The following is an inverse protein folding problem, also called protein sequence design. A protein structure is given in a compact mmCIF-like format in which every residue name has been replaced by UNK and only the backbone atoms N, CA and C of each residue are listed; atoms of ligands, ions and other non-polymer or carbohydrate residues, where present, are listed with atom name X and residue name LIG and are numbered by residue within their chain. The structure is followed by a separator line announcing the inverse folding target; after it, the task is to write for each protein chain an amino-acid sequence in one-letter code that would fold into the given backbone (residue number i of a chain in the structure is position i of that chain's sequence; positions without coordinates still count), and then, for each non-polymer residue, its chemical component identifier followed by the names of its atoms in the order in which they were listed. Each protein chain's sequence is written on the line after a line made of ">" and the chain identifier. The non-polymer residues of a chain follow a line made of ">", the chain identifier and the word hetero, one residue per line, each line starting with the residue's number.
data_IF_984607095755
#
_entry.id   IF_984607095755
#
_cell.length_a   1.000
_cell.length_b   1.000
_cell.length_c   1.000
_cell.angle_alpha   90.00
_cell.angle_beta   90.00
_cell.angle_gamma   90.00
#
_symmetry.space_group_name_H-M   'P 1'
#
loop_
_entity.id
_entity.type
_entity.pdbx_description
1 polymer ?
#
# COMPACT_ATOMS: atom_id res chain seq x y z
N UNK A 1 -14.21 2.36 -23.69
CA UNK A 1 -14.78 3.44 -22.47
C UNK A 1 -16.43 3.47 -22.68
N UNK A 2 -17.13 3.05 -21.88
CA UNK A 2 -18.31 3.46 -21.45
C UNK A 2 -19.21 4.76 -22.21
N UNK A 3 -20.77 4.68 -22.51
CA UNK A 3 -21.09 5.53 -23.46
C UNK A 3 -21.70 6.58 -21.88
N UNK A 4 -21.95 8.17 -22.51
CA UNK A 4 -22.78 8.55 -21.42
C UNK A 4 -24.03 7.98 -21.08
N UNK A 5 -24.54 7.08 -21.51
CA UNK A 5 -26.32 6.89 -21.36
C UNK A 5 -25.59 5.68 -20.70
N UNK A 6 -24.68 4.35 -20.38
CA UNK A 6 -24.21 3.42 -19.43
C UNK A 6 -23.58 4.21 -18.20
N UNK A 7 -23.09 5.34 -18.45
CA UNK A 7 -22.39 6.16 -16.80
C UNK A 7 -23.41 6.47 -16.12
N UNK A 8 -24.63 7.38 -16.58
CA UNK A 8 -25.81 7.49 -15.65
C UNK A 8 -26.58 6.80 -15.14
N UNK A 9 -26.74 5.36 -15.57
CA UNK A 9 -27.31 3.92 -15.23
C UNK A 9 -26.07 3.25 -13.86
N UNK A 10 -25.06 3.53 -13.52
CA UNK A 10 -23.97 3.32 -12.95
C UNK A 10 -24.14 3.58 -11.42
N UNK A 11 -24.08 2.76 -10.35
CA UNK A 11 -24.49 3.23 -9.55
C UNK A 11 -23.42 4.15 -8.38
N UNK A 12 -23.56 5.24 -7.68
CA UNK A 12 -22.64 5.82 -6.76
C UNK A 12 -21.44 4.99 -5.93
N UNK A 13 -20.34 5.78 -5.84
CA UNK A 13 -19.42 5.39 -4.93
C UNK A 13 -20.24 4.81 -3.54
N UNK A 14 -20.99 5.34 -2.80
CA UNK A 14 -21.29 5.11 -2.06
C UNK A 14 -22.74 3.99 -2.11
N UNK A 15 -23.50 3.98 -3.09
CA UNK A 15 -24.18 2.13 -3.71
C UNK A 15 -23.13 1.41 -3.56
N UNK A 16 -22.19 1.47 -4.17
CA UNK A 16 -20.78 0.13 -4.41
C UNK A 16 -20.43 -0.09 -2.87
N UNK A 17 -20.64 0.75 -1.81
CA UNK A 17 -20.04 0.47 -0.77
C UNK A 17 -20.97 -0.41 0.36
N UNK A 18 -22.33 0.22 -0.13
CA UNK A 18 -23.46 -0.45 0.98
C UNK A 18 -23.56 -1.78 0.13
N UNK A 19 -22.74 -1.80 -1.57
CA UNK A 19 -23.79 -3.43 -1.99
C UNK A 19 -22.42 -4.10 -1.12
N UNK A 20 -21.11 -3.92 -1.11
CA UNK A 20 -20.16 -4.57 -0.10
C UNK A 20 -20.87 -4.79 1.02
N UNK A 21 -20.86 -3.98 1.21
CA UNK A 21 -21.67 -4.52 2.83
C UNK A 21 -22.28 -4.99 3.04
N UNK A 22 -23.43 -5.21 2.45
CA UNK A 22 -24.52 -6.31 2.64
C UNK A 22 -24.36 -7.94 2.00
N UNK A 23 -23.21 -7.32 1.14
CA UNK A 23 -22.78 -8.90 0.72
C UNK A 23 -21.82 -9.66 2.05
N UNK A 24 -21.21 -8.71 2.63
CA UNK A 24 -20.49 -9.21 3.61
C UNK A 24 -21.36 -9.76 5.13
N UNK A 25 -22.19 -8.91 5.28
CA UNK A 25 -23.37 -9.44 6.11
C UNK A 25 -23.85 -10.47 5.93
N UNK A 26 -24.14 -10.85 4.24
CA UNK A 26 -24.84 -12.25 4.22
C UNK A 26 -24.02 -13.44 4.43
N UNK A 27 -22.98 -13.06 3.87
CA UNK A 27 -21.67 -13.89 3.93
C UNK A 27 -21.19 -14.66 6.01
N UNK A 28 -20.95 -13.28 6.40
CA UNK A 28 -21.32 -13.42 8.32
C UNK A 28 -22.11 -14.20 8.65
N UNK A 29 -23.74 -14.02 7.74
CA UNK A 29 -24.37 -15.05 8.45
C UNK A 29 -24.43 -16.36 8.14
N UNK A 30 -24.18 -16.96 6.58
CA UNK A 30 -24.15 -17.76 6.53
C UNK A 30 -22.88 -19.13 7.16
N UNK A 31 -21.80 -17.93 7.52
CA UNK A 31 -20.32 -18.64 8.11
C UNK A 31 -20.47 -18.42 9.27
N UNK A 32 -21.43 -17.91 10.35
CA UNK A 32 -21.07 -17.75 11.92
C UNK A 32 -20.60 -16.32 11.84
N UNK A 33 -20.41 -15.55 13.16
CA UNK A 33 -20.03 -14.32 13.61
C UNK A 33 -18.51 -14.59 14.02
N UNK A 34 -17.62 -14.16 12.98
CA UNK A 34 -15.87 -14.03 13.69
C UNK A 34 -16.10 -12.46 13.69
N UNK A 35 -16.60 -12.31 14.75
CA UNK A 35 -16.08 -10.75 15.55
C UNK A 35 -14.67 -10.72 15.91
N UNK A 36 -14.00 -10.32 15.14
CA UNK A 36 -12.59 -9.23 15.27
C UNK A 36 -12.94 -8.01 15.67
N UNK A 37 -12.33 -7.81 16.89
CA UNK A 37 -12.74 -6.44 17.27
C UNK A 37 -11.56 -5.82 16.54
N UNK A 38 -12.26 -4.63 15.84
CA UNK A 38 -11.23 -3.62 15.19
C UNK A 38 -11.91 -2.78 13.80
N UNK A 39 -12.98 -3.76 13.10
CA UNK A 39 -13.57 -2.66 11.94
C UNK A 39 -14.46 -1.53 12.58
N UNK A 40 -14.56 -1.66 13.53
CA UNK A 40 -15.42 -0.17 14.37
C UNK A 40 -15.12 0.81 13.74
N UNK A 41 -16.05 1.71 12.75
CA UNK A 41 -15.07 3.14 12.04
C UNK A 41 -15.42 3.86 13.31
N UNK A 42 -15.45 4.17 14.34
CA UNK A 42 -14.99 4.76 15.79
C UNK A 42 -13.59 4.89 16.08
N UNK A 43 -12.77 3.93 15.72
CA UNK A 43 -11.13 3.71 15.93
C UNK A 43 -10.34 3.96 15.67
N UNK A 44 -10.22 5.40 14.94
CA UNK A 44 -9.42 6.98 13.89
C UNK A 44 -8.37 6.07 13.31
N UNK A 45 -8.77 4.82 12.45
CA UNK A 45 -7.60 4.15 12.01
C UNK A 45 -6.87 3.34 12.62
N UNK A 46 -6.92 2.45 13.72
CA UNK A 46 -6.21 1.97 14.74
C UNK A 46 -6.77 0.39 14.78
N UNK A 47 -6.06 -0.05 14.01
CA UNK A 47 -6.22 -1.45 14.19
C UNK A 47 -5.67 -1.99 14.86
N UNK A 48 -6.59 -3.49 15.11
CA UNK A 48 -5.73 -4.38 15.74
C UNK A 48 -4.86 -5.02 14.37
N UNK A 49 -3.79 -6.19 15.85
CA UNK A 49 -2.91 -6.86 14.71
C UNK A 49 -2.93 -8.24 14.95
N UNK A 50 -3.02 -9.49 13.76
CA UNK A 50 -2.81 -10.84 14.47
C UNK A 50 -1.39 -10.75 13.76
N UNK A 51 -0.52 -11.60 15.43
CA UNK A 51 0.82 -12.09 14.66
C UNK A 51 1.12 -13.25 14.27
N UNK A 52 1.21 -13.57 13.09
CA UNK A 52 2.08 -14.40 11.94
C UNK A 52 3.43 -15.29 12.11
N UNK A 53 3.86 -16.04 12.42
CA UNK A 53 5.22 -16.63 13.17
C UNK A 53 6.47 -16.49 11.31
N UNK A 54 6.91 -15.57 11.26
CA UNK A 54 7.53 -16.28 9.80
C UNK A 54 8.91 -16.96 10.55
N UNK A 55 9.64 -17.08 11.56
CA UNK A 55 10.95 -18.08 11.98
C UNK A 55 10.70 -17.82 13.53
N UNK A 56 11.79 -18.33 13.93
CA UNK A 56 11.44 -18.79 15.59
C UNK A 56 11.70 -17.19 16.52
N UNK A 57 12.10 -16.61 15.71
CA UNK A 57 12.07 -14.83 16.47
C UNK A 57 11.35 -14.03 15.57
N UNK A 58 10.82 -14.07 14.58
CA UNK A 58 10.38 -13.04 13.61
C UNK A 58 9.17 -13.26 13.18
N UNK A 59 7.92 -11.95 14.17
CA UNK A 59 6.64 -12.25 13.29
C UNK A 59 6.35 -11.30 12.27
N UNK A 60 5.57 -11.76 11.76
CA UNK A 60 4.57 -10.53 10.80
C UNK A 60 3.25 -10.35 11.18
N UNK A 61 2.70 -9.09 11.34
CA UNK A 61 1.91 -8.09 12.28
C UNK A 61 1.00 -8.51 10.72
N UNK A 62 -0.42 -8.15 11.08
CA UNK A 62 -1.23 -8.40 10.10
C UNK A 62 -2.30 -7.41 10.49
N UNK A 63 -2.84 -6.69 9.96
CA UNK A 63 -4.55 -5.93 10.03
C UNK A 63 -5.61 -7.00 10.13
N UNK A 64 -6.00 -6.57 11.42
CA UNK A 64 -7.28 -7.63 11.90
C UNK A 64 -8.61 -7.18 10.69
N UNK A 65 -9.28 -7.66 10.08
CA UNK A 65 -10.06 -7.56 9.25
C UNK A 65 -11.34 -7.96 9.96
N UNK A 66 -12.64 -7.48 10.19
CA UNK A 66 -14.04 -8.22 10.14
C UNK A 66 -14.66 -9.48 8.80
N UNK A 67 -13.98 -8.94 7.53
CA UNK A 67 -14.32 -9.80 6.67
C UNK A 67 -13.10 -10.61 6.31
N UNK A 68 -12.80 -11.84 6.82
CA UNK A 68 -11.68 -12.25 6.38
C UNK A 68 -11.24 -12.40 4.59
N UNK A 69 -10.38 -12.20 4.45
CA UNK A 69 -9.67 -11.94 2.90
C UNK A 69 -10.35 -11.41 1.95
N UNK A 70 -11.44 -10.51 2.00
CA UNK A 70 -11.95 -9.47 1.44
C UNK A 70 -10.64 -8.44 0.80
N UNK A 71 -10.39 -8.11 -0.19
CA UNK A 71 -9.08 -7.66 -0.71
C UNK A 71 -9.54 -5.99 -2.01
N UNK A 72 -9.62 -4.52 -1.78
CA UNK A 72 -10.35 -3.93 -2.31
C UNK A 72 -9.16 -3.00 -2.61
N UNK A 73 -9.43 -2.06 -4.31
CA UNK A 73 -8.05 -1.22 -5.19
C UNK A 73 -9.55 -0.29 -5.68
N UNK A 74 -8.86 0.70 -5.09
CA UNK A 74 -9.77 2.20 -5.38
C UNK A 74 -9.18 2.92 -6.86
N UNK A 75 -9.34 3.58 -7.96
CA UNK A 75 -9.74 4.35 -8.95
C UNK A 75 -10.29 5.06 -9.08
N UNK A 76 -9.87 6.59 -9.08
CA UNK A 76 -10.59 7.34 -9.56
C UNK A 76 -10.62 7.48 -11.22
N UNK A 77 -10.30 6.61 -11.95
CA UNK A 77 -10.04 6.67 -12.94
C UNK A 77 -9.60 5.30 -13.75
N UNK A 78 -10.53 4.79 -14.96
CA UNK A 78 -10.20 3.64 -15.43
C UNK A 78 -9.04 3.70 -16.57
N UNK A 79 -8.02 2.90 -16.42
CA UNK A 79 -6.82 2.69 -17.00
C UNK A 79 -7.24 1.43 -18.04
N UNK A 80 -7.05 1.55 -19.09
CA UNK A 80 -7.20 0.28 -20.27
C UNK A 80 -5.75 -0.64 -19.32
N UNK A 81 -4.74 0.07 -19.41
CA UNK A 81 -4.07 -0.97 -18.55
C UNK A 81 -3.73 -0.98 -16.82
N UNK A 82 -3.59 -1.65 -15.99
CA UNK A 82 -3.38 -1.38 -14.70
C UNK A 82 -2.31 -1.67 -14.07
N UNK A 83 -1.63 -1.24 -14.18
CA UNK A 83 0.02 -1.57 -13.95
C UNK A 83 1.01 -0.99 -12.56
N UNK A 84 1.64 -1.25 -11.96
CA UNK A 84 2.24 -1.10 -11.07
C UNK A 84 3.36 -0.10 -11.10
N UNK A 85 3.01 1.41 -10.58
CA UNK A 85 4.24 2.30 -10.99
C UNK A 85 5.46 2.34 -11.56
N UNK A 86 6.12 1.31 -11.49
CA UNK A 86 7.92 0.63 -12.23
C UNK A 86 7.40 0.14 -13.41
N UNK A 87 6.17 -0.12 -14.24
CA UNK A 87 6.13 -0.79 -15.27
C UNK A 87 5.07 0.56 -16.11
N UNK A 88 4.68 1.00 -16.01
CA UNK A 88 3.96 2.08 -16.24
C UNK A 88 4.88 2.67 -17.51
N UNK A 89 3.50 3.20 -18.82
CA UNK A 89 4.62 3.84 -19.71
C UNK A 89 4.82 5.15 -19.44
N UNK A 90 6.10 5.64 -20.15
CA UNK A 90 6.23 7.11 -20.07
C UNK A 90 5.25 8.37 -20.41
N UNK A 91 5.13 9.35 -20.58
CA UNK A 91 4.99 10.32 -21.14
C UNK A 91 4.79 10.11 -22.72
N UNK A 92 5.33 9.20 -23.58
CA UNK A 92 5.68 9.30 -24.83
C UNK A 92 4.85 8.13 -25.39
N UNK A 93 4.30 7.12 -24.09
CA UNK A 93 3.57 5.87 -24.68
C UNK A 93 4.65 4.49 -24.79
N UNK A 94 6.07 4.89 -24.12
CA UNK A 94 7.01 3.53 -24.18
C UNK A 94 7.05 3.00 -23.13
N UNK A 95 6.98 1.79 -23.26
CA UNK A 95 7.37 0.63 -21.76
C UNK A 95 8.15 1.00 -21.00
N UNK A 96 9.05 0.89 -19.44
CA UNK A 96 10.35 1.43 -19.45
C UNK A 96 11.02 -0.18 -19.92
N UNK A 97 12.22 0.28 -20.08
CA UNK A 97 13.18 -0.59 -20.49
C UNK A 97 14.08 -0.90 -18.98
N UNK A 98 14.71 -2.07 -18.96
CA UNK A 98 16.04 -2.70 -18.10
C UNK A 98 16.50 -1.31 -17.08
N UNK A 99 17.06 -0.46 -17.92
CA UNK A 99 17.50 0.83 -17.36
C UNK A 99 16.79 1.46 -16.38
N UNK A 100 15.48 1.79 -17.31
CA UNK A 100 13.74 2.42 -16.27
C UNK A 100 14.32 1.46 -14.91
N UNK A 101 13.55 0.48 -15.00
CA UNK A 101 13.50 -0.47 -14.09
C UNK A 101 14.30 -0.32 -13.16
N UNK A 102 16.10 -0.50 -13.32
CA UNK A 102 16.71 -0.85 -12.57
C UNK A 102 17.19 1.06 -11.45
N UNK A 103 17.15 2.41 -12.37
CA UNK A 103 16.89 3.60 -11.82
C UNK A 103 15.73 3.95 -10.67
N UNK A 104 15.00 2.63 -11.25
CA UNK A 104 13.34 2.86 -9.56
C UNK A 104 14.25 2.27 -8.84
N UNK A 105 14.81 0.91 -8.85
CA UNK A 105 15.11 0.00 -7.44
C UNK A 105 16.69 0.73 -6.82
N UNK A 106 17.56 1.22 -7.64
CA UNK A 106 18.50 2.13 -6.83
C UNK A 106 17.67 3.21 -5.86
N UNK A 107 16.81 3.67 -6.24
CA UNK A 107 15.72 4.75 -5.19
C UNK A 107 15.15 4.18 -4.22
N UNK A 108 14.49 2.72 -4.61
CA UNK A 108 13.94 2.00 -3.35
C UNK A 108 15.09 1.48 -2.62
N UNK A 109 16.64 1.36 -3.02
CA UNK A 109 17.44 0.92 -1.88
C UNK A 109 18.10 2.06 -1.21
N UNK A 110 17.96 3.33 -1.65
CA UNK A 110 18.10 4.59 -0.94
C UNK A 110 16.95 4.66 -0.08
N UNK A 111 15.89 4.47 -0.11
CA UNK A 111 14.77 4.51 1.13
C UNK A 111 15.26 3.34 1.91
N UNK A 112 15.37 2.59 1.55
CA UNK A 112 15.63 1.26 2.74
C UNK A 112 16.91 1.84 3.34
N UNK A 113 17.82 1.95 2.67
CA UNK A 113 18.88 2.94 3.24
C UNK A 113 18.56 3.83 4.70
N UNK A 114 17.55 4.68 4.10
CA UNK A 114 16.90 5.66 4.73
C UNK A 114 16.32 5.22 6.05
N UNK A 115 15.62 4.00 5.61
CA UNK A 115 14.66 3.02 6.99
C UNK A 115 15.64 2.56 7.93
N UNK A 116 16.88 2.61 7.41
CA UNK A 116 17.66 1.40 8.53
C UNK A 116 18.60 2.38 9.41
N UNK A 117 18.38 3.89 9.09
CA UNK A 117 18.94 5.02 10.00
C UNK A 117 17.50 5.39 11.07
N UNK A 118 16.35 4.56 11.17
CA UNK A 118 15.37 4.86 11.87
C UNK A 118 15.67 4.59 13.17
N UNK A 119 15.84 4.44 14.69
CA UNK A 119 15.98 3.73 15.88
C UNK A 119 15.25 2.37 16.13
N UNK A 120 13.65 3.24 16.36
CA UNK A 120 12.26 2.73 16.24
C UNK A 120 12.17 1.39 14.99
N UNK A 121 12.40 1.90 13.51
CA UNK A 121 12.03 0.66 12.87
C UNK A 121 13.36 -0.06 12.86
N UNK A 122 14.88 0.56 13.08
CA UNK A 122 15.17 -0.85 13.38
C UNK A 122 15.30 -1.97 14.38
N UNK A 123 14.72 -1.33 15.73
CA UNK A 123 14.39 -2.39 17.11
C UNK A 123 13.08 -3.27 16.48
N UNK A 124 12.50 -2.51 15.86
CA UNK A 124 10.81 -3.42 15.10
C UNK A 124 11.36 -4.53 14.11
N UNK A 125 12.14 -4.50 13.30
CA UNK A 125 13.02 -5.50 12.47
C UNK A 125 13.82 -6.46 13.04
N UNK A 126 14.12 -6.63 14.28
CA UNK A 126 14.89 -7.68 14.55
C UNK A 126 13.44 -8.80 15.61
N UNK A 127 12.11 -7.99 15.36
CA UNK A 127 10.81 -8.59 15.83
C UNK A 127 10.05 -9.03 14.80
N UNK A 128 9.56 -7.84 13.98
CA UNK A 128 8.69 -8.20 13.25
C UNK A 128 8.83 -7.66 11.41
N UNK A 129 8.67 -8.74 10.61
CA UNK A 129 9.13 -8.89 9.26
C UNK A 129 8.60 -7.67 8.87
N UNK A 130 8.94 -6.66 8.30
CA UNK A 130 7.99 -5.66 7.21
C UNK A 130 8.48 -6.10 5.88
N UNK A 131 7.77 -5.95 4.18
CA UNK A 131 8.01 -5.97 3.08
C UNK A 131 8.74 -4.15 3.01
N UNK A 132 10.07 -3.70 2.94
CA UNK A 132 10.73 -2.19 2.91
C UNK A 132 9.82 -1.57 0.97
N UNK A 133 9.97 -2.98 0.07
CA UNK A 133 9.99 -2.54 -1.26
C UNK A 133 8.21 -1.84 -1.25
N UNK A 134 7.45 -3.21 -0.26
CA UNK A 134 5.82 -2.47 -1.01
C UNK A 134 5.91 -1.22 0.09
N UNK A 135 6.22 -1.23 1.22
CA UNK A 135 6.00 0.02 2.17
C UNK A 135 6.85 0.98 1.12
N UNK A 136 8.04 1.00 0.40
CA UNK A 136 8.25 2.27 -0.67
C UNK A 136 7.11 2.39 -1.17
N UNK A 137 6.36 1.65 -1.98
CA UNK A 137 5.28 2.32 -2.61
C UNK A 137 4.35 3.24 -2.02
N UNK A 138 3.88 2.44 -1.06
CA UNK A 138 3.21 3.57 -0.10
C UNK A 138 3.37 5.24 -0.01
N UNK A 139 5.14 5.00 0.33
CA UNK A 139 5.54 6.64 -0.25
C UNK A 139 6.33 7.20 -1.42
N UNK A 140 5.17 6.19 -2.26
CA UNK A 140 5.24 7.07 -3.56
C UNK A 140 6.29 6.69 -4.75
N UNK A 141 7.48 5.72 -3.87
CA UNK A 141 8.61 5.40 -4.98
C UNK A 141 7.72 4.35 -6.30
N UNK A 142 8.49 3.98 -7.10
CA UNK A 142 8.10 3.04 -8.28
C UNK A 142 8.50 1.59 -7.87
N UNK A 143 7.47 1.10 -7.81
CA UNK A 143 7.86 -0.39 -7.59
C UNK A 143 6.59 -1.54 -8.46
N UNK A 144 7.40 -2.52 -8.28
CA UNK A 144 6.50 -3.80 -8.71
C UNK A 144 5.10 -4.16 -7.96
N UNK A 145 4.45 -3.73 -7.40
CA UNK A 145 3.64 -3.50 -6.26
C UNK A 145 2.47 -2.90 -6.83
N UNK A 146 1.25 -3.10 -6.57
CA UNK A 146 -0.09 -1.47 -6.27
C UNK A 146 -1.08 -2.07 -5.24
N UNK A 147 -0.53 -1.11 -4.68
CA UNK A 147 -1.53 -1.26 -2.97
C UNK A 147 -3.10 -1.45 -3.26
N UNK A 148 -3.43 -2.31 -2.12
CA UNK A 148 -4.49 -2.93 -1.84
C UNK A 148 -4.71 -3.08 -0.70
N UNK A 149 -6.58 -2.84 -0.37
CA UNK A 149 -6.53 -2.72 1.11
C UNK A 149 -7.23 -3.76 1.58
N UNK A 150 -7.87 -3.81 2.89
CA UNK A 150 -8.84 -4.89 3.01
C UNK A 150 -10.20 -3.63 3.75
N UNK A 151 -10.29 -2.26 3.49
CA UNK A 151 -10.91 -1.64 3.95
C UNK A 151 -11.25 -1.35 2.65
N UNK A 152 -12.76 -1.24 2.74
CA UNK A 152 -14.08 -0.83 1.25
C UNK A 152 -13.76 0.50 1.84
N UNK A 153 -14.00 1.37 2.66
CA UNK A 153 -13.43 2.52 2.71
C UNK A 153 -12.62 3.59 2.61
N UNK A 154 -11.13 2.79 2.39
CA UNK A 154 -9.80 3.23 2.01
C UNK A 154 -9.95 3.33 0.59
N UNK A 155 -10.36 2.20 0.26
CA UNK A 155 -10.48 1.92 -1.47
C UNK A 155 -11.50 2.81 -2.23
N UNK A 156 -12.71 3.22 -1.41
CA UNK A 156 -13.34 4.18 -1.75
C UNK A 156 -13.12 5.55 -1.52
N UNK A 157 -12.32 6.28 -0.89
CA UNK A 157 -11.30 7.12 -0.64
C UNK A 157 -10.86 7.33 -1.88
N UNK A 158 -9.58 6.75 -2.45
CA UNK A 158 -8.80 6.75 -3.31
C UNK A 158 -9.70 6.52 -5.12
N UNK A 159 -10.85 6.15 -4.99
CA UNK A 159 -11.47 5.70 -5.98
C UNK A 159 -12.46 7.42 -6.19
N UNK A 160 -12.82 7.80 -5.61
CA UNK A 160 -13.84 9.25 -5.32
C UNK A 160 -12.84 10.30 -5.25
N UNK A 161 -11.78 10.13 -4.85
CA UNK A 161 -10.75 11.83 -4.84
C UNK A 161 -9.74 11.30 -5.92
N UNK A 162 -9.39 13.15 -6.05
CA UNK A 162 -7.93 13.18 -6.98
C UNK A 162 -6.58 13.65 -6.26
N UNK A 163 -5.32 13.58 -6.46
CA UNK A 163 -4.52 13.83 -5.78
C UNK A 163 -4.16 14.76 -6.32
N UNK A 164 -3.75 16.34 -5.62
CA UNK A 164 -3.16 17.61 -6.31
C UNK A 164 -1.77 17.37 -5.62
N UNK A 165 -0.34 17.28 -6.83
CA UNK A 165 0.75 17.48 -5.97
C UNK A 165 1.03 18.95 -5.84
N UNK A 166 0.58 20.17 -5.83
CA UNK A 166 0.92 21.45 -5.82
C UNK A 166 0.61 21.88 -4.53
N UNK A 167 -0.25 21.05 -3.97
CA UNK A 167 -0.93 21.50 -2.54
C UNK A 167 -1.05 20.08 -1.79
N UNK A 168 -0.60 18.59 -2.17
CA UNK A 168 0.14 17.44 -1.58
C UNK A 168 -1.45 17.26 -1.03
N UNK A 169 -2.55 17.57 -1.86
CA UNK A 169 -3.63 17.16 -1.11
C UNK A 169 -5.41 16.36 -2.09
N UNK A 170 -5.61 15.82 -1.45
CA UNK A 170 -6.49 15.28 -2.17
C UNK A 170 -8.16 15.91 -1.98
N UNK A 171 -8.39 16.03 -3.46
CA UNK A 171 -10.04 16.60 -3.39
C UNK A 171 -10.97 15.73 -3.95
N UNK A 172 -12.50 15.56 -3.52
CA UNK A 172 -13.16 14.90 -4.01
C UNK A 172 -13.67 15.37 -5.28
N UNK A 173 -14.33 13.94 -6.15
CA UNK A 173 -14.13 14.24 -7.81
C UNK A 173 -15.95 14.12 -8.01
N UNK A 174 -16.55 14.96 -9.13
CA UNK A 174 -17.62 14.74 -9.79
C UNK A 174 -17.73 14.10 -10.77
N UNK A 175 -19.11 14.42 -11.86
CA UNK A 175 -18.99 14.56 -12.76
C UNK A 175 -18.37 15.00 -13.86
N UNK A 176 -17.48 15.62 -14.15
CA UNK A 176 -16.60 16.44 -15.00
C UNK A 176 -15.62 16.04 -15.04
N UNK A 177 -15.28 15.27 -13.89
CA UNK A 177 -13.84 14.67 -13.76
C UNK A 177 -13.69 13.14 -14.62
N UNK A 178 -12.32 13.67 -15.31
CA UNK A 178 -12.37 12.74 -16.32
C UNK A 178 -13.02 12.27 -17.30
N UNK A 179 -13.33 10.66 -17.21
CA UNK A 179 -14.47 10.09 -18.27
C UNK A 179 -15.87 9.82 -17.31
N UNK A 180 -15.77 10.51 -16.02
CA UNK A 180 -17.07 10.85 -15.70
C UNK A 180 -17.43 9.45 -14.60
N UNK A 181 -16.25 8.44 -14.37
CA UNK A 181 -16.76 7.16 -13.56
C UNK A 181 -15.34 6.45 -13.57
N UNK A 182 -15.29 5.97 -12.29
CA UNK A 182 -14.27 5.26 -11.52
C UNK A 182 -14.51 4.17 -11.27
N UNK A 183 -13.63 3.01 -10.71
CA UNK A 183 -13.64 1.89 -10.54
C UNK A 183 -13.34 1.40 -9.30
N UNK A 184 -13.57 0.18 -8.71
CA UNK A 184 -13.53 -0.56 -7.85
C UNK A 184 -12.81 -1.68 -7.55
N UNK A 185 -11.85 -2.33 -7.60
CA UNK A 185 -12.00 -3.92 -7.92
C UNK A 185 -11.67 -4.52 -6.66
N UNK A 186 -12.72 -5.74 -6.50
CA UNK A 186 -13.28 -6.30 -5.33
C UNK A 186 -12.66 -7.94 -5.54
N UNK A 187 -11.94 -8.48 -4.19
CA UNK A 187 -11.54 -9.80 -4.53
C UNK A 187 -12.77 -11.02 -4.87
N UNK A 188 -12.74 -11.48 -5.78
CA UNK A 188 -13.53 -12.68 -5.22
C UNK A 188 -13.67 -13.32 -4.31
N UNK A 189 -15.28 -13.58 -3.88
CA UNK A 189 -14.63 -14.42 -1.79
C UNK A 189 -13.60 -15.44 -2.29
N UNK A 190 -12.78 -15.75 -1.52
CA UNK A 190 -12.15 -17.10 -1.28
C UNK A 190 -13.21 -18.48 -0.88
N UNK A 191 -12.87 -19.22 -1.84
CA UNK A 191 -13.63 -20.45 -1.82
C UNK A 191 -12.42 -21.37 -0.88
N UNK A 192 -12.93 -22.02 0.38
CA UNK A 192 -11.99 -22.86 0.88
C UNK A 192 -11.32 -23.89 0.40
N UNK A 193 -12.25 -24.47 -0.45
CA UNK A 193 -11.70 -25.67 -1.58
C UNK A 193 -10.32 -24.85 -2.20
N UNK A 194 -10.23 -24.08 -2.99
CA UNK A 194 -9.49 -23.71 -3.80
C UNK A 194 -8.09 -22.95 -3.38
N UNK A 195 -7.61 -22.77 -2.03
CA UNK A 195 -6.23 -21.92 -1.79
C UNK A 195 -5.42 -21.94 -2.71
N UNK A 196 -5.49 -21.28 -4.08
CA UNK A 196 -5.03 -20.64 -4.99
C UNK A 196 -3.42 -19.90 -4.50
N UNK A 197 -2.36 -20.81 -4.66
CA UNK A 197 -1.20 -20.24 -3.96
C UNK A 197 -0.32 -19.27 -4.29
N UNK A 198 -1.02 -18.86 -5.80
CA UNK A 198 -0.42 -17.75 -6.16
C UNK A 198 -0.95 -16.24 -5.87
N UNK A 199 -2.08 -16.27 -5.84
CA UNK A 199 -2.57 -15.18 -5.07
C UNK A 199 -2.33 -14.92 -3.68
N UNK A 200 -2.25 -15.72 -2.65
CA UNK A 200 -1.04 -15.56 -1.23
C UNK A 200 0.37 -14.51 -1.77
N UNK A 201 1.01 -15.74 -2.57
CA UNK A 201 2.42 -15.27 -3.28
C UNK A 201 2.58 -13.68 -3.65
N UNK A 202 1.36 -13.63 -4.53
CA UNK A 202 0.75 -11.94 -4.99
C UNK A 202 0.42 -11.07 -3.68
N UNK A 203 -0.09 -11.27 -2.62
CA UNK A 203 -0.49 -10.40 -1.94
C UNK A 203 0.11 -10.27 -0.70
N UNK A 204 1.10 -9.15 -0.29
CA UNK A 204 2.22 -9.15 0.63
C UNK A 204 1.91 -8.29 1.57
N UNK A 205 1.41 -9.00 2.52
CA UNK A 205 1.28 -8.16 3.62
C UNK A 205 2.46 -6.86 4.11
N UNK A 206 2.38 -5.31 4.13
CA UNK A 206 3.45 -4.95 4.22
C UNK A 206 3.72 -5.05 5.92
N UNK A 207 2.38 -5.16 6.82
CA UNK A 207 3.50 -5.46 7.98
C UNK A 207 3.31 -4.20 9.05
N UNK A 208 3.48 -4.35 10.14
CA UNK A 208 2.97 -3.47 10.96
C UNK A 208 4.48 -2.42 11.19
N UNK A 209 4.73 -1.20 11.03
CA UNK A 209 6.27 -0.60 11.37
C UNK A 209 6.15 1.00 11.52
N UNK A 210 6.62 1.91 12.27
CA UNK A 210 6.71 2.50 13.04
C UNK A 210 5.65 3.77 12.39
N UNK A 211 5.78 4.00 11.47
CA UNK A 211 5.57 4.89 9.79
C UNK A 211 3.75 4.54 10.14
N UNK A 212 2.65 5.37 10.63
CA UNK A 212 1.55 5.19 10.46
C UNK A 212 0.48 4.85 8.95
N UNK A 213 0.75 5.25 8.40
CA UNK A 213 0.27 5.57 6.65
C UNK A 213 -0.24 3.88 6.46
N UNK A 214 0.50 3.19 5.89
CA UNK A 214 0.27 1.20 5.87
C UNK A 214 -0.88 1.07 6.82
N UNK A 215 -0.75 1.11 8.36
CA UNK A 215 -1.82 1.15 8.82
C UNK A 215 -2.81 1.89 8.89
N UNK A 216 -3.40 2.87 8.84
CA UNK A 216 -4.15 3.79 8.61
C UNK A 216 -4.99 3.39 7.10
N UNK A 217 -4.26 2.04 6.08
CA UNK A 217 -5.03 2.13 5.19
C UNK A 217 -5.24 0.57 5.30
N UNK A 218 -4.94 -0.06 6.38
CA UNK A 218 -5.16 -0.98 6.03
C UNK A 218 -4.06 -2.30 4.99
N UNK A 219 -3.30 -2.07 4.48
CA UNK A 219 -3.00 -1.90 3.44
C UNK A 219 -1.70 -3.13 3.03
N UNK A 220 -1.93 -3.68 2.24
CA UNK A 220 -1.09 -4.82 1.68
C UNK A 220 -0.98 -4.36 -0.38
N UNK A 221 0.34 -5.03 -0.47
CA UNK A 221 0.81 -5.04 -1.75
C UNK A 221 0.74 -6.14 -2.71
N UNK A 222 -0.17 -5.74 -3.99
CA UNK A 222 -0.51 -6.85 -4.41
C UNK A 222 0.94 -7.00 -5.32
N UNK A 223 1.43 -7.88 -5.74
CA UNK A 223 3.06 -7.70 -6.62
C UNK A 223 2.98 -8.61 -7.85
N UNK A 224 3.12 -7.84 -9.00
CA UNK A 224 3.09 -8.19 -10.19
C UNK A 224 3.93 -8.20 -11.36
N UNK A 225 4.37 -9.55 -12.18
CA UNK A 225 5.80 -9.23 -13.05
C UNK A 225 5.11 -8.01 -14.16
N UNK A 226 6.68 -8.05 -14.94
CA UNK A 226 6.41 -6.94 -16.06
C UNK A 226 5.69 -7.58 -17.07
N UNK A 227 4.83 -7.08 -17.62
CA UNK A 227 4.15 -7.38 -18.68
C UNK A 227 2.22 -8.00 -18.08
N UNK A 228 2.54 -8.34 -16.56
CA UNK A 228 0.76 -8.67 -16.35
C UNK A 228 0.24 -7.25 -16.40
N UNK A 229 -1.39 -7.50 -16.35
CA UNK A 229 -1.73 -6.63 -16.35
C UNK A 229 -3.19 -6.87 -15.01
N UNK A 230 -3.32 -6.04 -14.08
CA UNK A 230 -4.40 -6.04 -12.77
C UNK A 230 -5.38 -5.90 -13.42
N UNK A 231 -6.07 -6.01 -14.51
CA UNK A 231 -7.37 -5.87 -15.14
C UNK A 231 -7.49 -7.12 -15.91
N UNK A 232 -6.48 -8.23 -15.68
CA UNK A 232 -6.78 -9.09 -16.31
C UNK A 232 -6.71 -10.22 -14.81
N UNK A 233 -6.70 -9.86 -13.92
CA UNK A 233 -6.18 -10.68 -12.75
C UNK A 233 -7.88 -11.57 -12.40
N UNK A 234 -7.78 -13.04 -12.16
CA UNK A 234 -8.67 -13.59 -12.06
C UNK A 234 -9.48 -13.76 -10.81
N UNK A 235 -8.55 -12.92 -10.06
CA UNK A 235 -8.92 -12.56 -8.53
C UNK A 235 -9.48 -11.46 -8.37
N UNK A 236 -9.58 -10.66 -8.80
CA UNK A 236 -10.50 -9.59 -8.66
C UNK A 236 -11.96 -9.30 -9.87
N UNK A 237 -12.86 -8.62 -9.54
CA UNK A 237 -14.26 -8.12 -9.84
C UNK A 237 -13.97 -6.42 -10.05
N UNK A 238 -14.51 -6.12 -11.45
CA UNK A 238 -14.32 -4.59 -12.08
C UNK A 238 -15.65 -3.93 -11.62
N UNK A 239 -15.71 -3.42 -10.39
CA UNK A 239 -16.99 -2.38 -9.49
C UNK A 239 -16.85 -1.30 -10.50
N UNK A 240 -17.91 -0.65 -11.52
CA UNK A 240 -17.55 0.58 -11.97
C UNK A 240 -18.47 1.55 -11.13
N UNK A 241 -18.55 2.87 -11.14
CA UNK A 241 -19.18 3.71 -10.47
C UNK A 241 -19.12 5.00 -11.32
N UNK A 242 -20.47 5.54 -11.32
CA UNK A 242 -20.47 6.94 -11.20
C UNK A 242 -19.72 7.88 -10.68
N UNK A 243 -18.86 9.13 -11.31
CA UNK A 243 -18.44 9.66 -9.79
C UNK A 243 -19.88 10.75 -9.89
N UNK A 244 -20.17 11.30 -8.34
CA UNK A 244 -21.25 11.87 -7.75
C UNK A 244 -20.63 12.94 -6.60
N UNK A 245 -20.70 13.87 -6.90
CA UNK A 245 -19.58 15.06 -6.24
C UNK A 245 -20.51 14.90 -4.28
N UNK A 246 -21.22 14.71 -4.69
CA UNK A 246 -22.25 14.35 -2.90
C UNK A 246 -21.36 13.06 -2.53
N UNK A 247 -21.51 12.32 -2.99
CA UNK A 247 -20.99 10.92 -2.54
C UNK A 247 -20.20 10.91 -1.95
N UNK A 248 -18.99 11.40 -3.37
CA UNK A 248 -17.21 12.12 -3.09
C UNK A 248 -17.21 12.84 -1.55
N UNK A 249 -17.78 13.77 -1.93
CA UNK A 249 -17.96 15.09 -0.50
C UNK A 249 -18.09 13.62 0.57
N UNK A 250 -19.13 12.67 0.90
CA UNK A 250 -19.60 12.09 1.74
C UNK A 250 -18.32 11.07 2.22
N UNK A 251 -17.83 10.46 1.35
CA UNK A 251 -16.37 9.51 1.59
C UNK A 251 -15.63 10.33 1.97
N UNK A 252 -14.90 11.58 1.77
CA UNK A 252 -13.84 12.63 1.59
C UNK A 252 -13.93 12.89 2.95
N UNK A 253 -15.45 13.71 3.74
CA UNK A 253 -15.88 14.35 4.85
C UNK A 253 -15.27 13.11 6.21
N UNK A 254 -15.75 11.59 6.20
CA UNK A 254 -15.52 10.22 6.63
C UNK A 254 -14.28 10.13 6.67
N UNK A 255 -12.91 10.30 6.04
CA UNK A 255 -11.89 10.32 5.91
C UNK A 255 -11.49 11.63 6.28
N UNK A 256 -11.88 12.29 7.44
CA UNK A 256 -11.57 13.64 8.10
C UNK A 256 -10.34 14.63 7.11
N UNK A 257 -11.19 14.39 5.83
CA UNK A 257 -10.41 15.27 4.91
C UNK A 257 -8.98 14.77 4.37
N UNK A 258 -9.16 13.56 4.23
CA UNK A 258 -7.70 12.74 4.22
C UNK A 258 -6.63 12.16 5.15
N UNK A 259 -6.83 13.28 6.43
CA UNK A 259 -5.98 12.89 7.82
C UNK A 259 -6.12 11.93 8.25
N UNK A 260 -7.34 10.80 8.18
CA UNK A 260 -7.28 9.41 8.32
C UNK A 260 -6.99 8.64 7.57
N UNK A 261 -6.39 8.43 6.20
CA UNK A 261 -5.87 7.87 5.86
C UNK A 261 -4.08 8.30 5.16
N UNK A 262 -4.22 9.44 5.23
CA UNK A 262 -2.96 9.87 4.39
C UNK A 262 -2.60 11.09 5.76
N UNK A 263 -1.62 10.33 6.82
CA UNK A 263 -0.96 11.13 7.93
C UNK A 263 -0.15 11.52 6.98
N UNK A 264 0.17 12.88 7.56
CA UNK A 264 1.63 13.73 7.16
C UNK A 264 2.74 13.20 8.22
N UNK A 265 3.85 12.64 7.57
CA UNK A 265 4.95 12.26 8.32
C UNK A 265 5.90 12.72 7.78
N UNK A 266 7.02 12.21 7.81
CA UNK A 266 8.42 13.12 7.79
C UNK A 266 8.95 12.15 6.57
N UNK A 267 8.69 10.69 6.90
CA UNK A 267 8.96 9.70 5.80
C UNK A 267 8.13 10.30 4.46
N UNK A 268 7.30 10.72 4.45
CA UNK A 268 6.80 11.11 3.29
C UNK A 268 7.29 12.08 2.14
N UNK A 269 8.26 13.24 3.34
CA UNK A 269 8.64 14.44 2.60
C UNK A 269 10.31 13.39 2.02
N UNK A 270 11.03 12.71 3.44
CA UNK A 270 12.27 12.23 2.62
C UNK A 270 11.73 11.28 1.43
N UNK A 271 10.68 10.41 1.47
CA UNK A 271 10.83 9.80 -0.07
C UNK A 271 10.69 10.61 -0.77
N UNK A 272 9.92 11.59 -1.07
CA UNK A 272 9.38 12.17 -2.12
C UNK A 272 11.19 12.97 -2.74
N UNK A 273 11.44 13.59 -1.69
CA UNK A 273 12.77 14.04 -1.92
C UNK A 273 14.05 13.01 -2.88
N UNK A 274 13.36 11.59 -2.07
CA UNK A 274 14.52 10.29 -2.95
C UNK A 274 14.68 10.46 -4.23
N UNK A 275 13.00 10.12 -4.53
CA UNK A 275 12.55 9.97 -5.61
C UNK A 275 12.76 11.14 -7.01
N UNK A 276 13.09 12.10 -6.10
CA UNK A 276 13.15 13.34 -7.24
C UNK A 276 14.82 13.51 -6.86
N UNK A 277 15.53 13.46 -6.25
CA UNK A 277 17.22 13.39 -6.22
C UNK A 277 17.77 12.85 -7.91
N UNK A 278 18.65 13.41 -8.24
CA UNK A 278 19.67 13.28 -8.91
C UNK A 278 20.77 12.80 -8.30
N UNK A 279 21.10 12.45 -7.59
CA UNK A 279 22.09 11.75 -6.54
C UNK A 279 21.61 10.45 -5.82
N UNK A 280 22.78 9.44 -5.63
CA UNK A 280 22.74 8.10 -5.28
C UNK A 280 23.96 8.15 -4.26
N UNK A 281 23.42 7.08 -3.73
CA UNK A 281 24.98 6.58 -2.68
C UNK A 281 25.54 5.78 -3.24
N UNK A 282 27.24 5.50 -3.26
CA UNK A 282 27.20 4.28 -3.75
C UNK A 282 27.02 2.66 -2.98
N UNK A 283 26.79 2.90 -1.54
CA UNK A 283 25.73 2.30 -0.70
C UNK A 283 24.38 1.44 -0.76
N UNK A 284 23.77 2.37 -1.66
CA UNK A 284 22.64 2.06 -2.77
C UNK A 284 23.18 1.18 -3.45
N UNK A 285 23.88 1.61 -4.59
CA UNK A 285 24.20 0.67 -5.74
C UNK A 285 24.37 -0.79 -4.93
N UNK A 286 25.62 -0.52 -3.86
CA UNK A 286 26.16 -1.97 -3.60
C UNK A 286 24.80 -3.09 -2.73
N UNK A 287 23.64 -2.09 -1.95
CA UNK A 287 22.42 -2.88 -1.81
C UNK A 287 21.78 -3.12 -2.59
N UNK A 288 21.48 -1.85 -3.82
CA UNK A 288 20.59 -3.11 -4.86
C UNK A 288 21.10 -4.02 -6.00
N UNK A 289 22.16 -4.58 -5.95
CA UNK A 289 23.24 -5.49 -6.68
C UNK A 289 22.85 -6.38 -5.78
N UNK A 290 22.72 -6.28 -4.46
CA UNK A 290 22.55 -7.75 -3.67
C UNK A 290 21.24 -8.15 -3.52
N UNK A 291 20.45 -7.05 -3.85
CA UNK A 291 18.91 -7.36 -3.68
C UNK A 291 18.06 -7.68 -4.58
N UNK A 292 18.60 -7.38 -5.65
CA UNK A 292 17.74 -7.23 -7.54
C UNK A 292 18.97 -7.94 -8.60
N UNK A 293 20.33 -7.55 -8.50
CA UNK A 293 21.03 -7.64 -9.94
C UNK A 293 22.13 -8.46 -9.28
N UNK A 294 22.18 -9.95 -8.58
CA UNK A 294 23.09 -10.55 -7.62
C UNK A 294 23.69 -11.29 -9.00
N UNK A 295 23.39 -11.42 -10.02
CA UNK A 295 24.10 -11.83 -11.20
C UNK A 295 25.04 -10.86 -12.44
N UNK A 296 24.52 -9.49 -12.23
CA UNK A 296 25.37 -8.68 -12.67
C UNK A 296 26.64 -7.92 -11.48
N UNK A 297 27.42 -6.83 -12.18
CA UNK A 297 28.90 -6.23 -11.75
C UNK A 297 28.30 -5.05 -11.33
N UNK A 298 29.18 -3.87 -10.31
CA UNK A 298 28.67 -2.58 -10.07
C UNK A 298 28.49 -1.73 -11.01
N UNK A 299 29.55 -2.27 -12.31
CA UNK A 299 29.61 -1.10 -13.69
C UNK A 299 28.49 -1.74 -14.40
N UNK A 300 27.36 -2.66 -13.97
CA UNK A 300 26.13 -2.36 -14.69
C UNK A 300 25.25 -1.60 -14.25
N UNK A 301 25.15 -0.89 -12.82
CA UNK A 301 24.63 -0.22 -12.00
C UNK A 301 25.14 1.39 -12.19
N UNK A 302 26.21 1.55 -12.60
CA UNK A 302 27.42 2.48 -12.98
C UNK A 302 26.80 3.11 -14.39
N UNK A 303 26.55 2.34 -14.97
CA UNK A 303 25.91 2.59 -16.49
C UNK A 303 24.53 2.92 -16.19
N UNK A 304 23.67 2.48 -15.76
CA UNK A 304 22.44 2.91 -15.30
C UNK A 304 22.26 4.51 -15.08
N UNK A 305 23.36 4.89 -13.66
CA UNK A 305 23.59 5.91 -13.42
C UNK A 305 23.95 7.08 -14.27
N UNK A 306 25.20 6.72 -15.55
CA UNK A 306 25.58 7.46 -16.69
C UNK A 306 24.48 7.64 -17.00
N UNK A 307 23.57 6.90 -17.56
CA UNK A 307 22.40 7.38 -18.51
C UNK A 307 21.74 7.43 -18.06
N UNK A 308 20.96 7.97 -16.75
CA UNK A 308 19.68 8.33 -16.36
C UNK A 308 20.49 9.90 -15.55
N UNK A 309 21.63 10.05 -15.76
CA UNK A 309 22.26 11.59 -15.14
C UNK A 309 21.90 11.47 -13.70
N UNK A 310 22.54 9.95 -12.99
CA UNK A 310 22.46 10.21 -11.70
C UNK A 310 24.12 10.25 -11.37
N UNK A 311 23.99 11.35 -10.30
CA UNK A 311 25.33 11.63 -9.42
C UNK A 311 25.40 10.44 -8.46
N UNK A 312 26.67 9.99 -8.36
CA UNK A 312 26.87 9.34 -7.61
C UNK A 312 28.02 9.69 -6.49
N UNK A 313 27.37 9.53 -4.97
CA UNK A 313 28.06 9.99 -3.79
C UNK A 313 28.68 8.66 -3.24
N UNK A 314 30.05 9.07 -2.96
CA UNK A 314 31.18 7.63 -2.53
C UNK A 314 31.02 7.91 -1.09
N UNK A 315 29.80 8.02 -0.72
CA UNK A 315 29.51 8.00 0.71
C UNK A 315 28.80 6.41 1.13
N UNK A 316 29.10 6.62 2.43
CA UNK A 316 28.97 5.13 3.44
C UNK A 316 27.30 5.49 4.00
N UNK A 317 27.16 6.32 3.73
CA UNK A 317 25.66 6.94 4.69
C UNK A 317 24.71 6.83 3.71
N UNK A 318 23.31 7.16 3.97
CA UNK A 318 22.26 7.10 3.34
C UNK A 318 21.97 8.37 2.72
N UNK A 319 22.12 8.53 1.45
CA UNK A 319 21.52 10.05 1.02
C UNK A 319 20.73 11.09 1.54
N UNK A 320 20.18 10.69 2.54
CA UNK A 320 19.19 11.41 3.49
C UNK A 320 19.13 10.85 4.43
N UNK A 321 18.55 11.79 5.78
CA UNK A 321 18.34 11.28 7.25
C UNK A 321 17.85 11.84 7.96
N UNK A 322 16.54 11.35 8.71
CA UNK A 322 15.82 12.07 9.66
C UNK A 322 17.15 12.84 10.52
N UNK A 323 16.54 13.79 10.94
CA UNK A 323 16.99 14.93 11.93
C UNK A 323 17.12 14.21 13.24
N UNK A 324 18.30 14.59 13.92
CA UNK A 324 18.80 14.25 15.43
C UNK A 324 17.40 14.48 16.22
N UNK A 325 16.55 15.48 16.32
CA UNK A 325 15.77 16.16 17.03
C UNK A 325 14.28 15.05 16.97
N UNK A 326 14.25 14.70 15.53
CA UNK A 326 13.24 14.11 15.18
C UNK A 326 13.16 12.54 16.06
N UNK A 327 14.65 12.38 15.45
CA UNK A 327 14.74 10.51 15.94
C UNK A 327 14.64 10.94 17.83
N UNK A 328 15.22 11.57 18.42
CA UNK A 328 15.18 11.32 19.64
C UNK A 328 13.84 11.56 20.00
N UNK A 329 13.01 12.39 19.41
CA UNK A 329 11.43 12.41 19.48
C UNK A 329 10.99 11.25 19.79
N UNK A 330 10.97 10.78 18.38
CA UNK A 330 10.08 9.16 17.98
C UNK A 330 10.64 8.03 18.63
N UNK A 331 11.97 7.92 19.21
CA UNK A 331 12.44 6.88 20.08
C UNK A 331 11.36 7.76 21.59
N UNK A 332 11.37 8.43 22.30
CA UNK A 332 11.03 9.00 23.51
C UNK A 332 9.27 8.43 23.40
N UNK A 333 8.88 9.00 22.34
CA UNK A 333 7.59 8.49 21.90
C UNK A 333 7.01 6.90 21.82
N UNK A 334 8.14 6.34 21.29
CA UNK A 334 8.03 4.86 21.59
C UNK A 334 8.35 4.12 22.75
N UNK A 335 9.04 4.59 23.46
CA UNK A 335 9.37 4.20 24.80
C UNK A 335 8.03 4.45 25.54
N UNK A 336 7.20 5.38 25.69
CA UNK A 336 6.68 6.18 26.41
C UNK A 336 4.99 5.21 26.47
N UNK A 337 4.93 5.25 24.84
CA UNK A 337 3.60 5.30 24.45
C UNK A 337 3.56 4.03 23.60
N UNK A 338 4.30 3.58 23.25
CA UNK A 338 4.35 2.95 21.21
C UNK A 338 4.28 1.20 21.32
N UNK A 339 5.49 1.28 22.48
CA UNK A 339 5.80 -0.41 22.88
C UNK A 339 4.37 -1.11 23.26
N UNK A 340 3.57 -0.08 24.46
CA UNK A 340 2.49 -0.32 25.05
C UNK A 340 1.56 -0.19 24.16
N UNK A 341 1.01 0.38 23.42
CA UNK A 341 0.25 0.33 22.11
C UNK A 341 0.17 -0.62 21.38
N UNK A 342 1.28 -1.05 20.88
CA UNK A 342 1.41 -2.28 19.80
C UNK A 342 1.53 -3.56 20.71
N UNK A 343 1.28 -3.89 22.04
CA UNK A 343 1.06 -4.78 22.59
C UNK A 343 -0.51 -5.24 22.94
N UNK A 344 -0.86 -3.99 23.24
CA UNK A 344 -2.44 -4.32 23.50
C UNK A 344 -3.13 -4.27 22.38
N UNK A 345 -2.63 -3.91 21.44
CA UNK A 345 -3.26 -4.09 19.83
C UNK A 345 -2.52 -5.14 19.15
N UNK A 346 -2.00 -6.00 19.99
CA UNK A 346 -1.15 -7.15 18.99
C UNK A 346 -2.46 -9.04 19.69
N UNK A 347 -3.11 -9.44 18.83
CA UNK A 347 -3.77 -10.59 19.23
C UNK A 347 -3.12 -11.62 19.28
N UNK A 348 -2.74 -12.69 19.58
CA UNK A 348 -1.39 -13.88 19.63
C UNK A 348 -2.66 -14.98 18.68
N UNK A 349 -1.62 -15.28 17.54
CA UNK A 349 -2.80 -16.10 17.07
C UNK A 349 -3.16 -17.39 17.36
N UNK A 350 -3.17 -17.96 18.72
CA UNK A 350 -3.80 -18.86 19.16
C UNK A 350 -5.64 -18.53 19.46
N UNK A 351 -5.63 -17.34 19.37
CA UNK A 351 -6.84 -16.79 19.78
C UNK A 351 -7.48 -16.90 18.36
N UNK A 352 -6.82 -16.43 17.31
CA UNK A 352 -7.74 -16.79 15.69
C UNK A 352 -8.03 -18.13 15.61
N UNK A 353 -6.94 -19.14 15.72
CA UNK A 353 -7.27 -20.54 15.43
C UNK A 353 -8.29 -21.56 16.14
N UNK A 354 -9.14 -20.59 17.46
CA UNK A 354 -9.89 -21.39 18.50
C UNK A 354 -10.91 -20.67 17.61
N UNK A 355 -11.45 -19.79 16.68
CA UNK A 355 -12.51 -20.19 16.05
C UNK A 355 -12.83 -20.51 15.15
N UNK A 356 -12.65 -21.92 14.77
CA UNK A 356 -12.90 -23.28 14.17
C UNK A 356 -14.27 -23.40 14.53
N UNK A 357 -14.97 -23.10 13.91
CA UNK A 357 -16.08 -22.65 13.47
C UNK A 357 -16.76 -24.25 13.75
N UNK A 358 -17.39 -24.79 14.61
CA UNK A 358 -17.20 -26.19 15.27
C UNK A 358 -18.83 -26.41 14.03
N UNK A 359 -18.73 -28.18 13.48
CA UNK A 359 -19.71 -28.17 12.35
C UNK A 359 -20.93 -27.97 13.08
#
# INVERSE_FOLDING_TARGET
>A
MLSHGEIEKLPTILDVVEQISKKENDSLLKHGKTIFPGDSFQDEGRYSFVSETMNKDVVRLMPVSSTPYTYFRGQSIFYERCLPSIFRMNAKGEFPCEVDIAYNRIKICEFELLLATHPVFCELSHIICVNPVALAQHYGLATEYLDITNSKWVAAFFASTRYDYDTDTYYPVGRNYKDGYGIMYVSKPYDEGNINDDFFRKNVVIGYQYFERPTKQSSFGYKMKYGEDFNESPYFEKVFFRHDIEASQIVFEMSYKQRRYIPKDKLSVLARQIAMSHEVTRCALEHCLQMFYFNKDMTYLEEVCAEKGLEIKEDNRPLLQFSQDELAKDWKDWNEFGRADLQMRTLPIRAVTTFKIGN
#
